data_IF_767183774619
#
_entry.id   IF_767183774619
#
_cell.length_a   1.000
_cell.length_b   1.000
_cell.length_c   1.000
_cell.angle_alpha   90.00
_cell.angle_beta   90.00
_cell.angle_gamma   90.00
#
_symmetry.space_group_name_H-M   'P 1'
#
loop_
_entity.id
_entity.type
_entity.pdbx_description
1 polymer ?
#
# COMPACT_ATOMS: atom_id res chain seq x y z
N UNK A 1 30.97 -37.87 -19.17
CA UNK A 1 30.27 -38.94 -19.72
C UNK A 1 30.28 -40.51 -19.78
N UNK A 2 31.42 -40.74 -18.67
CA UNK A 2 31.08 -42.33 -17.94
C UNK A 2 30.20 -43.55 -17.81
N UNK A 3 29.02 -42.92 -17.62
CA UNK A 3 27.48 -43.33 -16.68
C UNK A 3 26.36 -43.92 -18.03
N UNK A 4 27.15 -43.55 -19.48
CA UNK A 4 25.71 -44.10 -19.79
C UNK A 4 24.23 -43.56 -19.61
N UNK A 5 24.13 -42.76 -19.30
CA UNK A 5 22.95 -42.09 -18.46
C UNK A 5 22.14 -41.60 -19.65
N UNK A 6 22.73 -40.87 -20.52
CA UNK A 6 22.37 -40.12 -21.28
C UNK A 6 23.16 -40.53 -23.14
N UNK A 7 22.64 -41.26 -23.35
CA UNK A 7 23.09 -42.21 -24.41
C UNK A 7 22.63 -41.37 -26.07
N UNK A 8 21.84 -40.50 -25.73
CA UNK A 8 21.47 -39.27 -27.15
C UNK A 8 22.71 -38.10 -26.94
N UNK A 9 23.26 -37.89 -26.33
CA UNK A 9 24.15 -36.69 -26.43
C UNK A 9 25.43 -37.03 -26.39
N UNK A 10 25.91 -36.61 -27.86
CA UNK A 10 27.22 -36.65 -28.03
C UNK A 10 28.03 -35.71 -27.24
N UNK A 11 27.84 -33.94 -27.15
CA UNK A 11 28.72 -33.08 -26.17
C UNK A 11 27.56 -32.46 -26.03
N UNK A 12 27.98 -31.72 -24.56
CA UNK A 12 27.48 -30.40 -24.02
C UNK A 12 28.64 -29.07 -23.98
N UNK A 13 28.44 -28.12 -24.26
CA UNK A 13 28.71 -26.88 -24.34
C UNK A 13 27.96 -25.85 -23.08
N UNK A 14 28.63 -24.80 -22.79
CA UNK A 14 28.52 -24.15 -21.87
C UNK A 14 28.77 -22.73 -22.86
N UNK A 15 27.60 -22.10 -23.14
CA UNK A 15 27.75 -20.80 -23.84
C UNK A 15 26.79 -19.71 -23.51
N UNK A 16 27.58 -19.79 -21.80
CA UNK A 16 26.91 -18.84 -21.13
C UNK A 16 27.04 -17.37 -21.63
N UNK A 17 26.87 -16.34 -21.66
CA UNK A 17 26.91 -14.71 -22.49
C UNK A 17 26.55 -13.70 -21.15
N UNK A 18 26.66 -12.74 -21.18
CA UNK A 18 26.66 -11.55 -20.92
C UNK A 18 24.75 -11.43 -21.02
N UNK A 19 24.18 -11.62 -21.93
CA UNK A 19 22.87 -11.84 -22.01
C UNK A 19 21.60 -12.82 -21.50
N UNK A 20 22.83 -14.28 -21.93
CA UNK A 20 21.77 -15.41 -21.53
C UNK A 20 23.00 -15.95 -20.10
N UNK A 21 22.70 -15.21 -19.09
CA UNK A 21 23.65 -15.60 -17.77
C UNK A 21 23.80 -17.44 -17.96
N UNK A 22 22.78 -18.33 -18.40
CA UNK A 22 22.99 -19.75 -18.60
C UNK A 22 22.42 -20.04 -19.56
N UNK A 23 23.15 -20.87 -20.82
CA UNK A 23 23.04 -20.98 -22.17
C UNK A 23 24.01 -22.39 -21.96
N UNK A 24 23.50 -23.30 -21.46
CA UNK A 24 23.90 -25.15 -21.97
C UNK A 24 23.19 -25.60 -23.04
N UNK A 25 24.24 -25.91 -24.28
CA UNK A 25 23.88 -26.50 -25.30
C UNK A 25 23.84 -27.68 -25.63
N UNK A 26 23.29 -28.37 -25.62
CA UNK A 26 23.52 -30.12 -25.70
C UNK A 26 23.21 -30.75 -27.36
N UNK A 27 24.33 -31.36 -27.59
CA UNK A 27 23.86 -31.99 -28.93
C UNK A 27 23.97 -33.56 -29.10
N UNK A 28 22.99 -33.69 -29.72
CA UNK A 28 21.96 -34.74 -29.89
C UNK A 28 22.58 -35.59 -30.68
N UNK A 29 23.01 -36.72 -31.13
CA UNK A 29 23.87 -38.12 -31.78
C UNK A 29 23.31 -37.82 -32.85
N UNK A 30 21.66 -37.70 -33.35
CA UNK A 30 21.03 -37.83 -34.69
C UNK A 30 19.85 -37.02 -34.35
N UNK A 31 19.55 -36.25 -35.79
CA UNK A 31 18.51 -35.32 -35.96
C UNK A 31 17.04 -35.93 -36.13
N UNK A 32 17.26 -37.21 -35.53
CA UNK A 32 16.16 -38.04 -35.76
C UNK A 32 15.47 -37.88 -34.42
N UNK A 33 16.30 -37.99 -33.22
CA UNK A 33 16.14 -38.09 -32.14
C UNK A 33 14.93 -37.37 -31.62
N UNK A 34 14.21 -37.50 -30.93
CA UNK A 34 12.74 -36.93 -30.29
C UNK A 34 13.25 -35.93 -29.29
N UNK A 35 13.46 -34.98 -29.44
CA UNK A 35 13.58 -33.42 -28.59
C UNK A 35 12.92 -33.78 -27.45
N UNK A 36 11.19 -33.76 -27.09
CA UNK A 36 10.61 -33.42 -26.10
C UNK A 36 10.84 -34.75 -25.31
N UNK A 37 11.45 -36.07 -25.80
CA UNK A 37 11.65 -37.18 -25.12
C UNK A 37 12.99 -36.98 -24.00
N UNK A 38 14.22 -36.45 -24.62
CA UNK A 38 15.12 -36.32 -23.94
C UNK A 38 15.17 -35.30 -22.97
N UNK A 39 14.06 -34.06 -23.57
CA UNK A 39 14.14 -33.01 -22.46
C UNK A 39 13.38 -33.78 -21.23
N UNK A 40 12.36 -34.74 -21.57
CA UNK A 40 11.39 -35.28 -20.29
C UNK A 40 12.69 -36.54 -19.56
N UNK A 41 13.05 -37.23 -20.63
CA UNK A 41 14.73 -38.04 -19.64
C UNK A 41 15.78 -37.41 -18.78
N UNK A 42 15.91 -35.92 -19.23
CA UNK A 42 16.45 -35.33 -18.17
C UNK A 42 16.41 -34.47 -16.94
N UNK A 43 14.70 -34.50 -17.16
CA UNK A 43 13.57 -33.87 -16.38
C UNK A 43 14.15 -35.18 -15.08
N UNK A 44 13.52 -35.89 -15.44
CA UNK A 44 13.46 -37.30 -14.55
C UNK A 44 14.77 -37.82 -14.51
N UNK A 45 16.16 -37.69 -14.66
CA UNK A 45 17.36 -38.75 -14.23
C UNK A 45 18.38 -37.52 -13.95
N UNK A 46 18.03 -35.87 -13.84
CA UNK A 46 19.06 -35.17 -13.58
C UNK A 46 18.68 -33.99 -13.03
N UNK A 47 19.15 -32.96 -12.33
CA UNK A 47 19.00 -31.87 -11.25
C UNK A 47 18.30 -30.82 -11.80
N UNK A 48 17.90 -31.02 -13.46
CA UNK A 48 17.33 -29.75 -13.90
C UNK A 48 15.99 -29.74 -13.49
N UNK A 49 15.36 -30.56 -13.17
CA UNK A 49 13.53 -30.52 -12.40
C UNK A 49 14.21 -30.53 -11.12
N UNK A 50 13.82 -29.93 -10.10
CA UNK A 50 13.59 -30.06 -8.43
C UNK A 50 12.52 -29.44 -7.69
N UNK A 51 11.90 -30.57 -7.10
CA UNK A 51 10.88 -30.08 -6.33
C UNK A 51 10.97 -29.20 -4.79
N UNK A 52 10.55 -28.06 -5.08
CA UNK A 52 10.53 -26.86 -4.30
C UNK A 52 9.21 -27.47 -2.83
N UNK A 53 9.18 -27.09 -2.03
CA UNK A 53 8.55 -27.28 -1.07
C UNK A 53 8.67 -26.06 -0.44
N UNK A 54 7.30 -25.38 -0.46
CA UNK A 54 7.35 -24.01 0.01
C UNK A 54 5.75 -24.29 1.33
N UNK A 55 6.47 -23.96 2.59
CA UNK A 55 5.59 -23.49 3.77
C UNK A 55 5.68 -22.21 4.19
N UNK A 56 4.31 -21.79 4.23
CA UNK A 56 3.86 -20.58 4.54
C UNK A 56 3.85 -21.00 6.16
N UNK A 57 4.55 -20.57 6.53
CA UNK A 57 3.87 -20.81 8.39
C UNK A 57 4.50 -19.06 8.53
N UNK A 58 2.91 -18.49 8.68
CA UNK A 58 2.60 -16.76 9.26
C UNK A 58 1.93 -16.64 10.61
N UNK A 59 2.20 -15.87 10.96
CA UNK A 59 0.97 -14.88 12.54
C UNK A 59 -0.19 -14.48 11.56
N UNK A 60 -1.33 -15.19 11.65
CA UNK A 60 -2.38 -14.50 11.05
C UNK A 60 -3.02 -13.51 11.93
N UNK A 61 -4.15 -12.91 11.99
CA UNK A 61 -4.97 -11.97 12.69
C UNK A 61 -5.44 -12.70 13.64
N UNK A 62 -5.41 -13.89 14.05
CA UNK A 62 -5.68 -14.17 15.45
C UNK A 62 -3.61 -14.21 16.67
N UNK A 63 -2.98 -13.43 15.89
CA UNK A 63 -1.78 -13.56 16.62
C UNK A 63 -0.88 -15.03 16.83
N UNK A 64 -1.27 -15.69 16.36
CA UNK A 64 -0.66 -17.68 16.47
C UNK A 64 -0.53 -17.95 14.60
N UNK A 65 0.91 -18.69 15.24
CA UNK A 65 1.58 -18.66 14.18
C UNK A 65 0.92 -20.54 13.04
N UNK A 66 0.61 -20.09 12.14
CA UNK A 66 -0.31 -21.00 11.54
C UNK A 66 -0.03 -21.50 9.86
N UNK A 67 0.15 -22.34 9.68
CA UNK A 67 0.79 -22.75 7.97
C UNK A 67 -0.53 -22.49 7.24
N UNK A 68 -0.47 -21.64 6.36
CA UNK A 68 -1.18 -20.99 5.78
C UNK A 68 -1.20 -21.09 4.33
N UNK A 69 -2.33 -21.39 2.90
CA UNK A 69 -2.10 -21.09 1.77
C UNK A 69 -2.01 -19.81 1.40
N UNK A 70 -2.03 -19.56 0.15
CA UNK A 70 -1.90 -18.12 -0.32
C UNK A 70 -3.50 -17.37 0.22
N UNK A 71 -3.92 -18.03 -0.96
CA UNK A 71 -5.72 -17.37 -0.61
C UNK A 71 -6.13 -17.02 0.59
N UNK A 72 -5.93 -17.81 1.84
CA UNK A 72 -6.11 -17.33 3.62
C UNK A 72 -4.99 -16.06 3.82
N UNK A 73 -3.65 -16.20 3.25
CA UNK A 73 -2.89 -15.24 3.38
C UNK A 73 -3.44 -13.60 2.73
N UNK A 74 -3.50 -13.62 1.68
CA UNK A 74 -4.30 -12.61 1.00
C UNK A 74 -6.03 -12.30 1.59
N UNK A 75 -6.65 -12.85 2.19
CA UNK A 75 -7.85 -12.69 2.40
C UNK A 75 -7.58 -12.03 4.07
N UNK A 76 -6.72 -12.63 4.75
CA UNK A 76 -6.57 -11.59 6.26
C UNK A 76 -5.34 -10.87 5.99
N UNK A 77 -4.97 -10.54 5.29
CA UNK A 77 -4.39 -9.29 4.47
C UNK A 77 -5.10 -8.18 3.82
N UNK A 78 -5.55 -7.98 3.63
CA UNK A 78 -7.08 -7.70 2.92
C UNK A 78 -8.30 -6.64 4.33
N UNK A 79 -8.14 -7.91 5.07
CA UNK A 79 -8.73 -7.57 6.58
C UNK A 79 -8.10 -6.76 7.36
N UNK A 80 -6.83 -6.97 7.49
CA UNK A 80 -5.43 -6.12 7.78
C UNK A 80 -5.65 -4.22 7.46
N UNK A 81 -5.72 -4.62 6.24
CA UNK A 81 -5.23 -3.71 4.88
C UNK A 81 -6.45 -2.64 5.21
N UNK A 82 -7.93 -2.89 5.26
CA UNK A 82 -9.32 -2.61 5.49
C UNK A 82 -9.08 -1.85 6.89
N UNK A 83 -8.63 -2.43 7.87
CA UNK A 83 -9.00 -1.89 9.45
C UNK A 83 -7.71 -0.66 9.00
N UNK A 84 -6.53 -0.96 8.80
CA UNK A 84 -5.43 0.15 8.75
C UNK A 84 -5.83 1.63 8.22
N UNK A 85 -6.17 1.46 7.19
CA UNK A 85 -7.09 2.57 6.18
C UNK A 85 -8.19 3.11 7.01
N UNK A 86 -8.97 2.21 7.40
CA UNK A 86 -10.05 2.73 8.20
C UNK A 86 -9.30 3.87 9.38
N UNK A 87 -8.93 3.15 10.45
CA UNK A 87 -8.28 4.02 11.46
C UNK A 87 -6.92 5.53 10.57
N UNK A 88 -6.33 5.16 9.27
CA UNK A 88 -5.55 6.34 8.97
C UNK A 88 -6.47 7.14 8.79
N UNK A 89 -8.09 7.32 8.09
CA UNK A 89 -8.59 8.26 7.76
C UNK A 89 -9.49 8.32 9.10
N UNK A 90 -9.98 7.77 9.81
CA UNK A 90 -10.61 8.29 11.53
C UNK A 90 -9.31 9.09 12.29
N UNK A 91 -8.02 9.08 11.41
CA UNK A 91 -7.23 9.65 12.56
C UNK A 91 -7.19 11.35 11.90
N UNK A 92 -7.14 11.28 10.54
CA UNK A 92 -6.78 12.54 9.49
C UNK A 92 -8.34 13.21 9.90
N UNK A 93 -9.58 12.50 9.60
CA UNK A 93 -11.11 13.47 10.28
C UNK A 93 -11.04 14.31 11.24
N UNK A 94 -10.51 13.32 12.86
CA UNK A 94 -10.08 13.75 13.76
C UNK A 94 -9.14 15.12 13.92
N UNK A 95 -7.95 15.04 12.92
CA UNK A 95 -7.26 16.41 12.92
C UNK A 95 -8.02 17.14 12.18
N UNK A 96 -8.42 17.27 11.20
CA UNK A 96 -9.53 17.90 10.54
C UNK A 96 -10.52 18.63 11.35
N UNK A 97 -11.18 18.12 11.97
CA UNK A 97 -12.51 18.78 12.76
C UNK A 97 -11.68 18.88 13.73
N UNK A 98 -10.62 19.09 14.62
CA UNK A 98 -10.29 19.86 15.34
C UNK A 98 -9.65 20.81 14.84
N UNK A 99 -9.14 21.30 13.45
CA UNK A 99 -8.84 22.19 13.06
C UNK A 99 -9.68 23.21 12.55
N UNK A 100 -11.38 22.68 11.74
CA UNK A 100 -12.22 23.61 11.45
C UNK A 100 -12.56 24.45 12.76
N UNK A 101 -12.73 23.21 13.97
CA UNK A 101 -13.30 23.89 14.84
C UNK A 101 -12.34 25.19 15.32
N UNK A 102 -10.86 25.07 15.39
CA UNK A 102 -10.10 26.69 15.21
C UNK A 102 -10.57 27.96 14.53
N UNK A 103 -10.78 27.29 13.08
CA UNK A 103 -10.69 28.26 12.17
C UNK A 103 -11.96 28.86 12.25
N UNK A 104 -13.47 28.33 12.60
CA UNK A 104 -14.16 28.76 12.87
C UNK A 104 -14.68 29.96 14.19
N UNK A 105 -13.63 28.95 15.27
CA UNK A 105 -13.72 30.53 16.30
C UNK A 105 -12.79 31.79 15.90
N UNK A 106 -11.61 31.41 14.84
CA UNK A 106 -10.37 32.51 14.44
C UNK A 106 -11.33 33.60 13.36
N UNK A 107 -12.24 32.98 12.66
CA UNK A 107 -13.38 33.84 11.51
C UNK A 107 -14.13 34.50 12.35
N UNK A 108 -14.81 34.01 13.85
CA UNK A 108 -15.97 34.79 14.65
C UNK A 108 -14.71 36.16 14.76
N UNK A 109 -13.53 36.33 15.35
CA UNK A 109 -12.67 37.01 15.93
C UNK A 109 -12.62 38.01 14.55
N UNK A 110 -12.04 37.52 13.59
CA UNK A 110 -11.74 38.03 12.59
C UNK A 110 -12.66 39.88 11.96
N UNK A 111 -14.27 38.64 11.76
CA UNK A 111 -15.30 39.30 11.67
C UNK A 111 -15.95 40.57 13.09
N UNK A 112 -15.26 40.40 13.85
CA UNK A 112 -15.53 41.29 14.94
C UNK A 112 -14.08 41.72 15.57
N UNK A 113 -13.27 42.14 14.45
CA UNK A 113 -11.69 42.22 15.43
C UNK A 113 -12.03 43.51 16.73
N UNK A 114 -12.39 44.75 15.98
CA UNK A 114 -12.75 45.53 16.89
C UNK A 114 -12.94 45.67 18.11
N UNK A 115 -14.13 44.75 18.23
CA UNK A 115 -14.51 44.16 19.60
C UNK A 115 -13.66 43.42 20.70
N UNK A 116 -13.32 42.30 19.61
CA UNK A 116 -12.12 41.50 20.46
C UNK A 116 -10.98 42.13 20.78
N UNK A 117 -10.55 42.97 20.57
CA UNK A 117 -9.31 44.09 21.07
C UNK A 117 -10.31 44.80 22.17
N UNK A 118 -11.12 45.41 22.08
CA UNK A 118 -12.00 46.06 23.36
C UNK A 118 -11.83 44.96 24.42
N UNK A 119 -12.55 43.77 24.26
CA UNK A 119 -12.61 43.04 25.00
C UNK A 119 -11.36 42.33 25.93
N UNK A 120 -10.17 42.01 25.15
CA UNK A 120 -8.66 41.58 25.53
C UNK A 120 -8.32 42.90 26.48
N UNK A 121 -8.48 44.39 25.85
CA UNK A 121 -8.20 45.71 26.98
C UNK A 121 -8.96 45.95 28.01
N UNK A 122 -10.23 45.55 28.16
CA UNK A 122 -10.66 46.34 28.95
C UNK A 122 -11.40 45.30 30.40
N UNK A 123 -11.46 44.20 29.69
CA UNK A 123 -12.35 42.91 30.36
C UNK A 123 -11.17 42.59 31.55
N UNK A 124 -11.51 42.17 33.09
CA UNK A 124 -10.85 41.40 33.36
C UNK A 124 -10.32 39.41 33.55
N UNK A 125 -11.38 39.28 33.18
CA UNK A 125 -10.91 38.37 32.01
C UNK A 125 -11.63 37.84 30.97
N UNK A 126 -10.65 38.45 29.80
CA UNK A 126 -10.85 38.56 28.51
C UNK A 126 -11.51 36.82 27.96
N UNK A 127 -10.73 35.63 28.67
CA UNK A 127 -11.01 34.33 28.02
C UNK A 127 -12.45 34.11 28.38
N UNK A 128 -13.33 34.57 29.28
CA UNK A 128 -14.85 34.44 29.68
C UNK A 128 -15.57 34.91 29.19
N UNK A 129 -14.81 36.84 28.96
CA UNK A 129 -15.95 37.36 28.26
C UNK A 129 -16.00 37.19 26.90
N UNK A 130 -15.15 36.56 25.94
CA UNK A 130 -15.51 36.23 24.28
C UNK A 130 -15.80 35.00 24.53
N UNK A 131 -15.64 34.08 25.52
CA UNK A 131 -16.71 32.54 25.78
C UNK A 131 -17.89 33.24 25.91
N UNK A 132 -18.37 33.86 26.37
CA UNK A 132 -19.78 34.61 26.48
C UNK A 132 -20.53 35.12 25.87
N UNK A 133 -19.60 36.19 25.28
CA UNK A 133 -20.19 36.95 23.79
C UNK A 133 -20.13 36.78 22.71
N UNK A 134 -19.64 35.57 22.24
CA UNK A 134 -19.46 34.79 21.20
C UNK A 134 -19.89 33.67 21.03
N UNK A 135 -20.40 32.93 22.06
CA UNK A 135 -20.55 31.66 22.51
C UNK A 135 -19.57 30.54 22.06
N UNK A 136 -18.18 30.76 22.20
CA UNK A 136 -16.66 30.26 21.86
C UNK A 136 -16.61 29.09 22.97
N UNK A 137 -16.09 27.95 22.61
CA UNK A 137 -15.15 27.00 23.31
C UNK A 137 -13.93 27.65 23.75
N UNK A 138 -13.36 26.86 24.91
CA UNK A 138 -12.44 27.30 26.04
C UNK A 138 -11.37 27.27 24.97
N UNK A 139 -11.24 25.85 23.90
CA UNK A 139 -10.05 25.97 22.90
C UNK A 139 -10.01 27.42 21.76
N UNK A 140 -10.90 27.38 20.98
CA UNK A 140 -11.61 28.67 20.63
C UNK A 140 -11.02 30.23 20.99
N UNK A 141 -11.12 30.26 22.58
CA UNK A 141 -11.03 31.56 23.09
C UNK A 141 -9.39 31.39 23.13
N UNK A 142 -8.56 30.63 23.59
CA UNK A 142 -7.71 30.79 23.76
C UNK A 142 -7.07 30.92 22.56
N UNK A 143 -7.05 29.78 21.24
CA UNK A 143 -6.56 30.27 20.39
C UNK A 143 -6.84 32.02 19.51
N UNK A 144 -8.02 32.36 19.79
CA UNK A 144 -8.08 33.72 19.59
C UNK A 144 -6.90 34.49 20.66
N UNK A 145 -6.92 33.96 21.58
CA UNK A 145 -5.76 34.88 22.61
C UNK A 145 -4.30 34.83 22.15
N UNK A 146 -3.97 33.55 21.54
CA UNK A 146 -2.94 33.59 20.78
C UNK A 146 -2.51 33.81 19.34
N UNK A 147 -3.07 34.67 18.93
CA UNK A 147 -3.53 35.40 17.64
C UNK A 147 -2.14 36.56 17.68
N UNK A 148 -1.13 36.46 16.93
CA UNK A 148 0.23 37.40 16.82
C UNK A 148 -0.10 39.02 16.24
N UNK A 149 0.04 39.99 16.61
CA UNK A 149 -0.63 40.78 15.86
C UNK A 149 -0.41 41.66 14.11
N UNK A 150 0.81 40.37 13.96
CA UNK A 150 0.82 40.21 12.27
C UNK A 150 -0.25 39.62 11.84
N UNK A 151 -0.33 38.96 12.21
CA UNK A 151 -1.85 37.87 12.02
C UNK A 151 -3.16 38.52 11.52
N UNK A 152 -3.42 39.69 12.49
CA UNK A 152 -4.58 40.56 12.19
C UNK A 152 -4.52 41.21 10.87
N UNK A 153 -3.39 40.75 9.73
CA UNK A 153 -3.73 41.60 8.07
C UNK A 153 -4.86 40.82 7.95
N UNK A 154 -5.31 41.79 6.38
CA UNK A 154 -6.43 41.28 6.15
C UNK A 154 -6.68 40.15 4.99
N UNK A 155 -5.23 39.84 4.55
CA UNK A 155 -4.77 38.67 3.78
C UNK A 155 -4.80 37.69 4.32
N UNK A 156 -4.66 37.47 6.08
CA UNK A 156 -4.82 36.10 6.78
C UNK A 156 -6.31 35.50 6.94
N UNK A 157 -7.17 36.78 6.68
CA UNK A 157 -8.63 36.38 6.85
C UNK A 157 -9.06 35.49 5.40
N UNK A 158 -8.14 36.05 4.22
CA UNK A 158 -8.79 35.19 2.89
C UNK A 158 -8.01 33.56 3.07
N UNK A 159 -6.49 33.76 3.55
CA UNK A 159 -6.02 32.28 3.64
C UNK A 159 -6.56 31.52 4.74
N UNK A 160 -7.28 32.20 5.74
CA UNK A 160 -7.76 31.05 6.84
C UNK A 160 -9.60 30.62 6.44
N UNK A 161 -10.26 31.22 5.52
CA UNK A 161 -11.31 31.09 4.76
C UNK A 161 -11.15 29.60 3.63
N UNK A 162 -10.02 30.26 2.94
CA UNK A 162 -9.35 29.53 1.97
C UNK A 162 -8.85 27.70 2.45
N UNK A 163 -8.49 28.09 3.90
CA UNK A 163 -8.50 26.52 4.52
C UNK A 163 -9.16 25.86 5.15
N UNK A 164 -10.10 26.85 5.71
CA UNK A 164 -11.67 26.33 6.05
C UNK A 164 -12.16 25.00 4.82
N UNK A 165 -12.43 26.24 3.85
CA UNK A 165 -13.24 25.17 2.36
C UNK A 165 -12.40 24.45 1.49
N UNK A 166 -11.10 24.34 1.98
CA UNK A 166 -10.05 23.12 1.25
C UNK A 166 -10.25 21.89 2.90
N UNK A 167 -9.99 22.06 3.68
CA UNK A 167 -10.78 20.87 4.80
C UNK A 167 -11.84 20.85 4.85
N UNK A 168 -13.00 21.66 4.54
CA UNK A 168 -14.37 21.07 4.68
C UNK A 168 -14.26 20.14 3.41
N UNK A 169 -13.84 20.49 2.36
CA UNK A 169 -14.13 19.49 1.19
C UNK A 169 -13.28 18.60 1.40
N UNK A 170 -12.21 17.96 2.15
CA UNK A 170 -11.63 16.77 2.02
C UNK A 170 -12.06 15.86 3.59
N UNK A 171 -12.62 16.73 4.68
CA UNK A 171 -14.06 15.88 5.53
C UNK A 171 -14.73 15.24 4.81
N UNK A 172 -15.48 16.00 3.86
CA UNK A 172 -16.74 15.45 3.42
C UNK A 172 -16.04 13.87 2.50
N UNK A 173 -15.06 14.51 1.89
CA UNK A 173 -14.69 12.92 1.40
C UNK A 173 -13.96 12.07 1.82
N UNK A 174 -13.55 12.35 2.97
CA UNK A 174 -13.16 11.25 4.04
C UNK A 174 -14.88 10.88 4.64
N UNK A 175 -15.39 11.36 5.33
CA UNK A 175 -16.70 11.14 5.67
C UNK A 175 -17.47 9.94 4.73
N UNK A 176 -17.03 10.33 3.23
CA UNK A 176 -17.69 9.54 2.49
C UNK A 176 -16.90 8.15 2.26
N UNK A 177 -15.61 8.06 2.69
CA UNK A 177 -15.31 6.63 2.71
C UNK A 177 -15.17 5.88 3.59
N UNK A 178 -15.65 6.39 4.97
CA UNK A 178 -15.91 5.75 6.05
C UNK A 178 -17.12 5.63 5.95
N UNK A 179 -18.16 6.54 5.42
CA UNK A 179 -19.65 5.84 5.53
C UNK A 179 -20.14 4.89 4.52
N UNK A 180 -19.24 4.67 3.55
CA UNK A 180 -19.49 3.74 2.15
C UNK A 180 -18.52 2.85 2.01
N UNK A 181 -18.97 1.44 2.09
CA UNK A 181 -17.76 0.66 2.17
C UNK A 181 -17.46 0.08 0.74
N UNK A 182 -18.09 0.55 -0.15
CA UNK A 182 -18.16 0.47 -1.54
C UNK A 182 -16.81 1.51 -1.66
N UNK A 183 -16.86 2.40 -1.43
CA UNK A 183 -16.19 3.75 -1.53
C UNK A 183 -14.81 3.64 -0.37
N UNK A 184 -14.79 3.00 0.34
CA UNK A 184 -13.50 2.42 0.80
C UNK A 184 -12.47 1.74 0.17
N UNK A 185 -13.59 0.25 -0.16
CA UNK A 185 -12.84 -0.43 -1.11
C UNK A 185 -12.22 0.54 -2.53
N UNK A 186 -13.22 1.38 -3.48
CA UNK A 186 -12.64 1.54 -4.59
C UNK A 186 -11.00 2.27 -4.07
N UNK A 187 -10.99 2.87 -2.88
CA UNK A 187 -9.77 4.11 -2.78
C UNK A 187 -8.82 2.70 -2.40
N UNK A 188 -9.11 1.46 -1.85
CA UNK A 188 -8.29 0.92 -1.93
C UNK A 188 -7.35 -0.06 -2.72
N UNK A 189 -8.25 0.36 -3.74
CA UNK A 189 -8.23 -0.33 -4.94
C UNK A 189 -6.69 0.79 -6.20
N UNK A 190 -7.53 2.04 -5.79
CA UNK A 190 -7.06 2.84 -6.54
C UNK A 190 -5.01 3.32 -5.93
N UNK A 191 -5.27 2.77 -4.56
CA UNK A 191 -3.66 2.83 -3.90
C UNK A 191 -3.31 1.84 -4.01
N UNK A 192 -3.22 0.56 -4.13
CA UNK A 192 -2.87 -1.09 -4.91
C UNK A 192 -2.58 -0.74 -6.37
N UNK A 193 -3.31 -0.15 -7.17
CA UNK A 193 -3.09 -0.09 -8.30
C UNK A 193 -2.14 1.08 -8.37
N UNK A 194 -1.74 1.86 -8.32
CA UNK A 194 -0.90 3.01 -7.83
C UNK A 194 0.57 2.14 -6.99
N UNK A 195 0.39 1.16 -6.32
CA UNK A 195 1.17 0.57 -5.60
C UNK A 195 2.04 -0.48 -6.83
N UNK A 196 1.24 -0.76 -7.82
CA UNK A 196 1.55 -1.87 -8.91
C UNK A 196 2.22 -1.70 -10.06
N UNK A 197 2.06 -0.40 -9.97
CA UNK A 197 2.48 0.56 -10.98
C UNK A 197 3.86 0.78 -10.82
N UNK A 198 4.01 1.68 -9.78
CA UNK A 198 5.47 1.50 -9.23
C UNK A 198 6.34 0.69 -8.68
N UNK A 199 5.86 -0.44 -8.48
CA UNK A 199 6.58 -1.80 -7.72
C UNK A 199 6.85 -2.80 -8.54
N UNK A 200 5.61 -3.12 -9.65
CA UNK A 200 5.18 -4.14 -10.17
C UNK A 200 6.17 -4.58 -11.06
N UNK A 201 6.77 -6.27 -10.95
CA UNK A 201 7.25 -6.21 -11.89
C UNK A 201 6.89 -7.55 -13.23
N UNK A 202 7.25 -8.12 -14.39
CA UNK A 202 6.71 -8.52 -14.78
C UNK A 202 6.30 -10.10 -14.20
N UNK A 203 5.96 -11.29 -14.67
CA UNK A 203 6.30 -12.83 -14.36
C UNK A 203 7.35 -13.21 -14.66
N UNK A 204 8.36 -13.98 -14.22
CA UNK A 204 9.86 -14.13 -14.35
C UNK A 204 9.22 -15.96 -14.88
N UNK A 205 8.98 -16.31 -13.99
CA UNK A 205 8.09 -17.73 -13.85
C UNK A 205 7.09 -18.03 -14.71
N UNK A 206 6.61 -19.20 -15.56
CA UNK A 206 5.77 -19.28 -16.21
C UNK A 206 4.68 -20.35 -15.14
N UNK A 207 3.41 -20.27 -15.35
CA UNK A 207 2.52 -20.91 -14.83
C UNK A 207 2.20 -22.07 -16.07
N UNK A 208 2.45 -23.68 -15.78
CA UNK A 208 2.51 -24.60 -16.53
C UNK A 208 1.85 -25.92 -15.76
N UNK A 209 1.09 -26.44 -16.38
CA UNK A 209 0.52 -27.82 -15.83
C UNK A 209 1.71 -28.87 -15.79
N UNK A 210 1.78 -29.51 -15.28
CA UNK A 210 3.19 -30.42 -15.15
C UNK A 210 2.77 -31.87 -15.85
N UNK A 211 3.23 -32.24 -16.47
CA UNK A 211 3.73 -33.72 -17.43
C UNK A 211 4.66 -34.64 -16.46
N UNK A 212 4.28 -35.18 -16.43
CA UNK A 212 5.31 -36.50 -15.56
C UNK A 212 6.24 -36.42 -16.11
N UNK A 213 7.26 -36.24 -16.20
CA UNK A 213 8.65 -36.58 -16.31
C UNK A 213 9.10 -37.75 -16.41
N UNK A 214 9.40 -38.56 -17.54
CA UNK A 214 9.32 -40.59 -17.77
C UNK A 214 10.89 -40.40 -17.95
N UNK A 215 11.70 -41.17 -17.01
CA UNK A 215 12.51 -41.67 -18.15
C UNK A 215 12.63 -42.38 -18.97
N UNK A 216 13.55 -42.77 -20.15
CA UNK A 216 13.64 -43.34 -21.52
C UNK A 216 13.91 -44.94 -20.92
N UNK A 217 13.53 -46.12 -20.97
CA UNK A 217 14.29 -47.48 -20.59
C UNK A 217 15.66 -47.40 -21.83
N UNK A 218 16.73 -47.72 -21.76
CA UNK A 218 17.70 -48.40 -22.38
C UNK A 218 17.51 -49.00 -23.98
N UNK A 219 15.97 -49.34 -23.96
CA UNK A 219 15.33 -50.26 -24.92
C UNK A 219 14.64 -49.28 -26.29
N UNK A 220 14.62 -48.06 -25.94
CA UNK A 220 13.75 -47.02 -26.92
C UNK A 220 13.90 -46.54 -27.33
#
# INVERSE_FOLDING_TARGET
MTDKKLPWITDIHDESDHENACRIVLELRSSRVDVERVMSHLFASTDLESNYRVNMNMIGLNGKPQVKNLKEILEEWLVCRRSVVTRRLQYRLDKIDKRLHILAGLLIAYLNIDEVIRIIREEDDPKLSLMQGYDLTEIQANAILDIRLRQLARLEEIELRREQDELAAERAIIQEYLNNPDSLTNLMIDELSADMKEHGNERVSQLAEREEAQALKETD
#
